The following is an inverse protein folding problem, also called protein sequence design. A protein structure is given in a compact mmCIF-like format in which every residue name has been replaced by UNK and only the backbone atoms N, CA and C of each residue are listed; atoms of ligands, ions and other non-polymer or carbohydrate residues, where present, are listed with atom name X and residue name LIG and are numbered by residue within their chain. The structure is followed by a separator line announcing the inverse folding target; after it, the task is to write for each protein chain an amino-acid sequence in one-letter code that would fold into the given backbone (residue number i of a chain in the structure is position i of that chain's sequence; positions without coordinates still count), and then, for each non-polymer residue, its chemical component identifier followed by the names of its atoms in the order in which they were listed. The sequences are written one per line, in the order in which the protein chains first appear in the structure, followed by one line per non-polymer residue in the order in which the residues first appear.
data_IF_948112750976
#
_entry.id   IF_948112750976
#
_cell.length_a   1.000
_cell.length_b   1.000
_cell.length_c   1.000
_cell.angle_alpha   90.00
_cell.angle_beta   90.00
_cell.angle_gamma   90.00
#
_symmetry.space_group_name_H-M   'P 1'
#
loop_
_entity.id
_entity.type
_entity.pdbx_description
1 polymer ?
#
# COMPACT_ATOMS: atom_id res chain seq x y z
N UNK A 1 23.25 -57.16 18.88
CA UNK A 1 22.40 -57.78 17.95
C UNK A 1 20.79 -57.66 19.01
N UNK A 2 20.13 -56.69 19.42
CA UNK A 2 19.57 -56.06 18.05
C UNK A 2 18.89 -54.45 18.77
N UNK A 3 19.00 -53.90 19.14
CA UNK A 3 18.30 -52.77 17.55
C UNK A 3 16.77 -52.76 17.70
N UNK A 4 16.44 -51.84 18.66
CA UNK A 4 14.84 -50.99 18.15
C UNK A 4 14.56 -49.93 19.32
N UNK A 5 15.60 -48.87 19.37
CA UNK A 5 14.69 -48.16 20.57
C UNK A 5 15.69 -46.59 19.72
N UNK A 6 15.27 -46.25 18.42
CA UNK A 6 15.51 -44.72 17.72
C UNK A 6 14.51 -44.54 17.14
N UNK A 7 13.21 -44.94 17.16
CA UNK A 7 12.24 -44.44 16.35
C UNK A 7 11.64 -43.38 17.10
N UNK A 8 11.54 -42.70 18.66
CA UNK A 8 10.72 -42.19 19.38
C UNK A 8 11.49 -40.93 18.98
N UNK A 9 12.88 -40.74 19.32
CA UNK A 9 13.19 -39.52 18.91
C UNK A 9 13.44 -39.22 17.27
N UNK A 10 13.31 -39.73 16.26
CA UNK A 10 12.39 -39.26 15.06
C UNK A 10 11.16 -38.28 14.78
N UNK A 11 10.63 -38.02 15.79
CA UNK A 11 9.05 -37.83 15.75
C UNK A 11 8.88 -36.99 16.35
N UNK A 12 9.33 -36.52 17.58
CA UNK A 12 9.80 -35.03 18.22
C UNK A 12 10.30 -34.15 17.80
N UNK A 13 11.54 -34.72 16.90
CA UNK A 13 12.46 -33.75 16.13
C UNK A 13 11.76 -33.43 14.65
N UNK A 14 10.71 -34.20 14.16
CA UNK A 14 10.15 -33.90 12.85
C UNK A 14 9.15 -32.49 13.40
N UNK A 15 8.05 -32.82 14.63
CA UNK A 15 7.24 -32.38 15.16
C UNK A 15 7.77 -30.86 15.69
N UNK A 16 9.07 -30.82 16.03
CA UNK A 16 9.42 -29.81 16.48
C UNK A 16 9.92 -28.39 15.41
N UNK A 17 10.65 -28.93 14.12
CA UNK A 17 10.87 -28.99 12.88
C UNK A 17 9.45 -28.06 12.15
N UNK A 18 8.92 -28.04 13.07
CA UNK A 18 7.24 -27.27 11.96
C UNK A 18 7.00 -25.97 12.58
N UNK A 19 7.70 -25.48 13.48
CA UNK A 19 7.32 -24.11 13.91
C UNK A 19 8.76 -23.12 14.07
N UNK A 20 9.13 -22.52 12.69
CA UNK A 20 9.53 -21.24 12.74
C UNK A 20 9.30 -20.82 11.45
N UNK A 21 7.72 -21.08 10.99
CA UNK A 21 7.28 -20.69 9.76
C UNK A 21 6.37 -19.82 10.24
N UNK A 22 5.96 -19.69 10.98
CA UNK A 22 4.50 -18.73 11.84
C UNK A 22 4.77 -17.00 11.19
N UNK A 23 4.63 -17.00 9.81
CA UNK A 23 4.47 -15.44 9.91
C UNK A 23 3.40 -15.51 10.35
N UNK A 24 3.77 -13.82 11.48
CA UNK A 24 2.86 -13.77 12.20
C UNK A 24 1.47 -12.82 10.79
N UNK A 25 0.47 -13.31 11.09
CA UNK A 25 -0.58 -13.11 9.95
C UNK A 25 -1.02 -12.38 10.44
N UNK A 26 -1.38 -12.07 11.49
CA UNK A 26 -1.97 -10.73 11.98
C UNK A 26 -1.36 -9.40 11.84
N UNK A 27 -0.10 -9.22 11.72
CA UNK A 27 0.73 -8.12 12.30
C UNK A 27 1.03 -7.12 10.91
N UNK A 28 0.27 -5.91 10.19
CA UNK A 28 1.04 -5.23 9.06
C UNK A 28 1.91 -5.22 8.82
N UNK A 29 2.20 -5.22 7.58
CA UNK A 29 3.59 -4.66 6.72
C UNK A 29 3.85 -3.31 7.60
N UNK A 30 5.38 -3.34 7.62
CA UNK A 30 5.61 -2.07 8.13
C UNK A 30 7.20 -1.60 6.85
N UNK A 31 6.78 -0.44 6.72
CA UNK A 31 7.62 0.03 5.65
C UNK A 31 8.10 1.52 5.86
N UNK A 32 9.44 1.61 5.74
CA UNK A 32 10.39 1.10 5.28
C UNK A 32 10.74 -0.28 6.43
N UNK A 33 11.21 -0.96 5.69
CA UNK A 33 11.88 -2.31 6.51
C UNK A 33 13.32 -2.59 5.79
N UNK A 34 13.90 -2.97 6.82
CA UNK A 34 15.62 -3.42 6.33
C UNK A 34 15.57 -5.21 6.37
N UNK A 35 16.25 -5.43 5.22
CA UNK A 35 15.97 -7.14 5.13
C UNK A 35 17.89 -7.39 3.90
N UNK A 36 18.79 -7.85 4.91
CA UNK A 36 19.68 -8.52 4.21
C UNK A 36 20.59 -7.02 3.98
N UNK A 37 20.83 -5.77 4.86
CA UNK A 37 21.32 -4.73 4.30
C UNK A 37 20.65 -3.88 3.52
N UNK A 38 19.37 -4.02 2.60
CA UNK A 38 18.91 -3.53 1.92
C UNK A 38 17.55 -2.81 2.38
N UNK A 39 17.07 -1.30 1.74
CA UNK A 39 15.64 -0.77 3.05
C UNK A 39 14.92 -1.11 1.49
N UNK A 40 13.24 -1.71 2.19
CA UNK A 40 12.21 -1.84 1.33
C UNK A 40 11.15 -0.85 1.95
N UNK A 41 10.47 -0.25 0.68
CA UNK A 41 9.21 0.56 0.78
C UNK A 41 8.05 0.06 0.41
N UNK A 42 7.75 -1.51 -0.25
CA UNK A 42 7.00 -2.48 -0.74
C UNK A 42 7.35 -3.33 -0.62
N UNK A 43 6.50 -4.55 -0.61
CA UNK A 43 6.71 -5.64 -0.35
C UNK A 43 7.76 -6.71 -1.51
N UNK A 44 8.76 -7.30 -1.67
CA UNK A 44 9.39 -8.06 -2.08
C UNK A 44 9.36 -9.22 -2.23
N UNK A 45 9.96 -9.67 -3.40
CA UNK A 45 10.21 -11.37 -3.82
C UNK A 45 11.69 -11.45 -3.31
N UNK A 46 12.83 -10.69 -2.37
CA UNK A 46 13.86 -10.74 -2.68
C UNK A 46 13.94 -12.34 -1.69
N UNK A 47 14.74 -13.80 -1.67
CA UNK A 47 14.63 -14.85 -1.18
C UNK A 47 13.94 -15.49 -0.85
N UNK A 48 12.64 -15.17 -1.57
CA UNK A 48 11.26 -15.96 -1.85
C UNK A 48 10.73 -16.26 -2.68
N UNK A 49 9.54 -17.32 -3.32
CA UNK A 49 9.00 -17.31 -4.22
C UNK A 49 7.41 -15.91 -4.83
N UNK A 50 6.99 -16.01 -3.71
CA UNK A 50 5.86 -14.96 -3.05
C UNK A 50 6.56 -13.61 -2.22
N UNK A 51 5.43 -12.65 -2.89
CA UNK A 51 5.84 -11.38 -2.36
C UNK A 51 5.61 -11.25 -0.84
N UNK A 52 6.48 -10.79 -0.18
CA UNK A 52 6.83 -10.98 1.49
C UNK A 52 6.91 -9.02 1.75
N UNK A 53 6.30 -8.70 3.03
CA UNK A 53 7.04 -7.58 3.88
C UNK A 53 7.46 -8.08 5.17
N UNK A 54 8.16 -7.13 6.01
CA UNK A 54 8.12 -7.59 7.07
C UNK A 54 7.09 -6.92 8.09
N UNK A 55 6.50 -7.18 9.61
CA UNK A 55 6.05 -6.54 10.73
C UNK A 55 6.79 -6.15 11.43
N UNK A 56 8.06 -5.75 11.37
CA UNK A 56 9.37 -4.62 11.82
C UNK A 56 9.94 -4.20 10.88
N UNK A 57 10.35 -3.06 11.59
CA UNK A 57 11.44 -1.98 10.58
C UNK A 57 12.72 -2.77 10.34
N UNK A 58 13.28 -3.27 11.55
CA UNK A 58 14.07 -4.22 10.81
C UNK A 58 13.86 -5.87 11.09
N UNK A 59 14.26 -6.05 10.21
CA UNK A 59 14.02 -7.63 10.00
C UNK A 59 14.61 -8.83 11.13
N UNK A 60 13.85 -8.84 11.66
CA UNK A 60 13.71 -10.23 13.07
C UNK A 60 13.35 -11.48 12.63
N UNK A 61 12.83 -12.30 11.23
CA UNK A 61 12.17 -12.95 11.00
C UNK A 61 10.84 -13.16 11.57
N UNK A 62 10.30 -11.80 11.29
CA UNK A 62 8.68 -11.63 11.44
C UNK A 62 8.25 -11.14 10.41
N UNK A 63 7.52 -11.48 9.38
CA UNK A 63 7.50 -11.45 7.99
C UNK A 63 5.64 -11.76 7.68
N UNK A 64 5.02 -12.16 6.73
CA UNK A 64 4.31 -12.30 5.98
C UNK A 64 4.00 -12.06 4.54
N UNK A 65 3.24 -13.16 4.23
CA UNK A 65 2.90 -12.93 2.48
C UNK A 65 2.28 -11.81 2.41
N UNK A 66 2.41 -10.95 1.10
CA UNK A 66 1.49 -9.79 0.79
C UNK A 66 0.66 -10.15 0.22
N UNK A 67 -0.61 -9.67 0.53
CA UNK A 67 -1.79 -9.56 -0.48
C UNK A 67 -2.04 -7.67 -1.24
N UNK A 68 -3.21 -7.93 -1.79
CA UNK A 68 -3.24 -6.62 -2.76
C UNK A 68 -3.06 -5.38 -1.94
N UNK A 69 -3.59 -5.34 -0.94
CA UNK A 69 -4.49 -4.42 0.33
C UNK A 69 -2.44 -3.88 1.18
N UNK A 70 -1.72 -4.61 1.22
CA UNK A 70 -0.51 -4.42 1.73
C UNK A 70 0.28 -3.89 1.04
N UNK A 71 0.12 -3.69 -0.38
CA UNK A 71 1.48 -2.92 -1.30
C UNK A 71 0.84 -0.88 -0.47
N UNK A 72 1.99 -1.14 0.07
CA UNK A 72 1.92 0.60 -0.06
C UNK A 72 1.35 1.95 -1.19
N UNK A 73 0.21 2.71 -0.58
CA UNK A 73 -0.63 3.32 -1.12
C UNK A 73 0.48 4.73 -1.69
N UNK A 74 -0.11 5.04 -3.08
CA UNK A 74 0.21 6.51 -3.21
C UNK A 74 -0.10 7.64 -1.66
N UNK A 75 1.43 8.59 -1.67
CA UNK A 75 1.46 9.51 -0.76
C UNK A 75 1.17 10.68 -1.40
N UNK A 76 0.10 11.55 -1.38
CA UNK A 76 -0.42 13.10 -1.94
C UNK A 76 -0.31 13.72 -0.43
N UNK A 77 -0.20 15.09 -0.63
CA UNK A 77 1.22 15.18 -1.86
C UNK A 77 2.80 14.78 -1.92
N UNK A 78 3.11 14.62 -3.51
CA UNK A 78 4.34 14.19 -3.36
C UNK A 78 5.33 14.92 -4.14
N UNK A 79 6.71 15.50 -3.63
CA UNK A 79 7.08 15.83 -4.38
C UNK A 79 8.29 15.21 -5.77
N UNK A 80 8.44 15.68 -6.96
CA UNK A 80 8.55 15.33 -7.83
C UNK A 80 9.37 16.30 -8.33
N UNK A 81 10.49 16.39 -8.77
CA UNK A 81 11.36 17.48 -9.96
C UNK A 81 11.33 18.79 -9.44
N UNK A 82 11.16 18.59 -7.71
CA UNK A 82 10.86 19.87 -7.06
C UNK A 82 9.43 20.42 -6.92
N UNK A 83 8.44 19.93 -7.69
CA UNK A 83 7.09 20.22 -8.07
C UNK A 83 6.19 19.08 -6.92
N UNK A 84 5.38 19.68 -6.33
CA UNK A 84 4.45 18.77 -5.62
C UNK A 84 2.93 18.44 -6.40
N UNK A 85 2.63 17.27 -6.21
CA UNK A 85 1.23 16.91 -6.86
C UNK A 85 0.72 16.03 -5.94
N UNK A 86 -0.18 16.63 -6.18
CA UNK A 86 -2.02 15.74 -5.41
C UNK A 86 -2.62 14.40 -6.21
N UNK A 87 -1.99 13.87 -7.08
CA UNK A 87 -2.73 12.91 -8.11
C UNK A 87 -1.44 12.19 -8.81
N UNK A 88 -1.72 10.99 -9.37
CA UNK A 88 -1.33 10.79 -10.31
C UNK A 88 -0.29 11.09 -11.45
N UNK A 89 0.49 11.20 -11.91
CA UNK A 89 1.55 11.74 -12.84
C UNK A 89 1.36 10.78 -14.46
N UNK A 90 1.66 11.58 -14.99
CA UNK A 90 2.69 10.80 -16.07
C UNK A 90 3.44 11.41 -16.39
N UNK A 91 4.09 12.32 -16.33
CA UNK A 91 5.47 13.23 -16.11
C UNK A 91 6.63 12.10 -15.65
N UNK A 92 7.30 12.21 -16.52
CA UNK A 92 8.61 11.03 -16.76
C UNK A 92 8.21 10.16 -16.61
N UNK A 93 7.41 9.19 -17.00
CA UNK A 93 7.09 7.60 -17.20
C UNK A 93 7.23 7.43 -18.97
N UNK A 94 7.84 6.43 -19.06
CA UNK A 94 8.07 6.52 -20.64
C UNK A 94 6.98 5.94 -21.75
N UNK A 95 6.27 5.09 -20.87
CA UNK A 95 5.20 4.48 -21.86
C UNK A 95 3.30 5.76 -21.22
N UNK A 96 3.76 6.79 -20.62
CA UNK A 96 2.72 7.61 -20.42
C UNK A 96 1.61 6.81 -19.25
N UNK A 97 2.39 5.80 -18.86
CA UNK A 97 1.06 5.53 -17.76
C UNK A 97 1.42 6.62 -16.44
N UNK A 98 0.44 6.69 -15.66
CA UNK A 98 0.42 7.32 -14.25
C UNK A 98 0.66 6.51 -13.99
N UNK A 99 1.57 7.06 -12.49
CA UNK A 99 2.41 6.70 -11.26
C UNK A 99 2.31 7.78 -10.17
N UNK A 100 2.69 7.17 -9.11
CA UNK A 100 2.45 8.09 -8.36
C UNK A 100 3.85 7.60 -7.02
N UNK A 101 4.59 8.70 -5.93
CA UNK A 101 4.99 8.53 -5.13
C UNK A 101 4.61 7.59 -3.89
N UNK A 102 5.42 6.49 -3.56
CA UNK A 102 4.97 5.92 -1.81
C UNK A 102 5.53 6.78 -1.01
N UNK A 103 6.29 7.79 -1.46
CA UNK A 103 6.85 8.72 -0.02
C UNK A 103 6.31 10.44 -0.33
N UNK A 104 6.48 10.91 0.53
CA UNK A 104 6.12 12.50 0.61
C UNK A 104 7.24 13.35 -0.64
N UNK A 105 8.85 12.65 -0.72
CA UNK A 105 9.58 13.21 -1.48
C UNK A 105 10.19 12.04 -2.61
N UNK A 106 9.84 12.06 -3.91
CA UNK A 106 10.03 10.73 -4.68
C UNK A 106 11.64 11.56 -4.98
N UNK A 107 12.41 12.58 -4.90
CA UNK A 107 13.67 13.06 -5.77
C UNK A 107 15.04 12.80 -4.60
N UNK A 108 14.22 12.31 -3.36
CA UNK A 108 15.39 12.16 -2.27
C UNK A 108 15.31 10.46 -2.33
N UNK A 109 13.70 9.58 -2.29
CA UNK A 109 13.74 8.27 -2.05
C UNK A 109 13.84 7.43 -2.85
N UNK A 110 13.38 8.26 -4.23
CA UNK A 110 12.94 7.68 -5.24
C UNK A 110 12.28 6.62 -5.40
N UNK A 111 10.84 6.38 -4.67
CA UNK A 111 9.93 5.09 -3.95
C UNK A 111 8.68 5.71 -4.85
N UNK A 112 8.60 4.96 -5.74
CA UNK A 112 7.25 4.80 -6.61
C UNK A 112 6.25 3.38 -6.89
N UNK A 113 4.93 3.74 -7.46
CA UNK A 113 4.38 2.46 -7.99
C UNK A 113 3.66 3.13 -9.30
N UNK A 114 3.15 2.64 -10.20
CA UNK A 114 2.14 2.50 -11.07
C UNK A 114 0.80 2.62 -10.49
N UNK A 115 0.02 3.77 -10.68
CA UNK A 115 -1.42 3.76 -10.33
C UNK A 115 -2.42 2.54 -11.28
N UNK A 116 -2.87 1.71 -10.33
CA UNK A 116 -3.41 0.60 -11.34
C UNK A 116 -4.33 1.23 -11.81
N UNK A 117 -4.68 1.07 -13.11
CA UNK A 117 -5.68 1.60 -14.02
C UNK A 117 -7.23 1.00 -14.12
N UNK A 118 -6.39 -0.41 -13.90
CA UNK A 118 -6.93 -1.24 -14.85
C UNK A 118 -7.98 -1.99 -13.50
N UNK A 119 -9.58 -1.89 -13.51
CA UNK A 119 -10.41 -2.30 -12.52
C UNK A 119 -10.56 -3.68 -11.51
N UNK A 120 -10.66 -3.50 -10.42
CA UNK A 120 -11.54 -3.63 -10.24
C UNK A 120 -12.26 -2.31 -8.85
N UNK A 121 -11.71 -0.83 -9.06
CA UNK A 121 -11.54 -0.21 -8.36
C UNK A 121 -12.18 1.25 -8.50
N UNK A 122 -12.28 1.16 -10.33
CA UNK A 122 -12.34 2.31 -10.77
C UNK A 122 -13.42 2.01 -11.98
N UNK A 123 -14.34 0.72 -11.81
CA UNK A 123 -15.75 0.63 -12.38
C UNK A 123 -16.88 1.13 -11.79
N UNK A 124 -16.75 2.02 -10.62
CA UNK A 124 -18.17 2.61 -9.65
C UNK A 124 -17.24 4.05 -10.46
N UNK A 125 -18.35 4.87 -11.18
CA UNK A 125 -18.12 6.17 -11.74
C UNK A 125 -17.47 7.23 -10.70
N UNK A 126 -15.93 7.24 -10.72
CA UNK A 126 -15.23 8.34 -10.17
C UNK A 126 -14.51 7.80 -8.95
N UNK A 127 -12.89 8.49 -8.77
CA UNK A 127 -11.98 8.20 -8.14
C UNK A 127 -12.27 7.93 -6.78
N UNK A 128 -11.49 7.60 -5.59
CA UNK A 128 -12.12 7.65 -4.26
C UNK A 128 -11.89 8.69 -3.85
N UNK A 129 -12.69 8.96 -2.73
CA UNK A 129 -13.05 10.59 -1.82
C UNK A 129 -11.33 11.02 -1.81
N UNK A 130 -11.15 12.10 -2.01
CA UNK A 130 -9.76 13.00 -1.89
C UNK A 130 -10.15 13.65 -0.51
N UNK A 131 -9.71 13.50 0.47
CA UNK A 131 -9.59 14.38 1.89
C UNK A 131 -8.25 14.46 2.35
N UNK A 132 -8.26 16.14 2.58
CA UNK A 132 -9.75 17.17 2.57
C UNK A 132 -9.88 17.29 1.54
N UNK A 133 -10.87 17.82 1.02
CA UNK A 133 -10.96 18.75 -0.32
C UNK A 133 -12.14 20.02 -0.07
N UNK A 134 -11.75 21.37 -0.78
CA UNK A 134 -12.14 22.41 -1.03
C UNK A 134 -13.78 22.28 -1.78
N UNK A 135 -14.36 22.37 -1.04
CA UNK A 135 -16.00 23.19 -1.18
C UNK A 135 -16.95 23.92 -0.88
N UNK A 136 -17.16 25.63 -2.30
CA UNK A 136 -17.40 26.34 -1.66
C UNK A 136 -16.52 26.81 -0.65
N UNK A 137 -15.04 26.81 -0.68
CA UNK A 137 -14.06 27.48 -0.08
C UNK A 137 -14.03 27.03 1.60
N UNK A 138 -14.35 25.77 1.50
CA UNK A 138 -14.56 25.27 2.79
C UNK A 138 -14.02 23.78 2.26
N UNK A 139 -13.11 23.68 3.62
CA UNK A 139 -12.46 22.24 3.96
C UNK A 139 -13.49 21.10 4.58
N UNK A 140 -13.74 20.21 3.89
CA UNK A 140 -14.35 18.88 4.22
C UNK A 140 -13.18 17.65 4.36
N UNK A 141 -13.20 17.34 5.74
CA UNK A 141 -12.50 15.72 5.84
C UNK A 141 -13.53 14.41 5.84
N UNK A 142 -14.21 14.49 5.68
CA UNK A 142 -15.73 13.73 5.85
C UNK A 142 -16.58 13.90 4.15
N UNK A 143 -17.40 12.95 4.19
CA UNK A 143 -18.62 12.96 3.04
C UNK A 143 -19.62 13.92 3.80
N UNK A 144 -19.72 14.91 2.91
CA UNK A 144 -21.28 15.87 3.28
C UNK A 144 -22.13 14.93 2.19
N UNK A 145 -23.63 16.10 2.96
CA UNK A 145 -24.53 15.94 2.12
C UNK A 145 -25.20 16.99 1.35
N UNK A 146 -24.08 18.34 1.64
CA UNK A 146 -24.47 19.55 1.27
C UNK A 146 -24.31 19.99 -0.52
N UNK A 147 -25.28 20.80 -0.92
CA UNK A 147 -25.46 20.48 -2.65
C UNK A 147 -25.63 19.56 -3.13
N UNK A 148 -25.92 18.39 -2.42
CA UNK A 148 -26.64 17.29 -2.95
C UNK A 148 -28.07 17.47 -2.91
N UNK A 149 -28.99 17.56 -4.25
CA UNK A 149 -29.97 17.60 -4.33
C UNK A 149 -31.21 16.39 -3.75
N UNK A 150 -30.56 15.50 -3.71
CA UNK A 150 -31.01 13.78 -3.65
C UNK A 150 -30.78 14.06 -1.83
N UNK A 151 -30.35 14.75 -1.51
CA UNK A 151 -30.03 14.25 0.08
C UNK A 151 -28.66 13.42 0.37
N UNK A 152 -28.02 12.92 -0.79
CA UNK A 152 -26.97 11.66 -1.13
C UNK A 152 -25.64 12.29 -0.29
N UNK A 153 -25.19 11.52 0.37
CA UNK A 153 -23.80 11.79 0.82
C UNK A 153 -22.50 11.56 -0.36
N UNK A 154 -21.70 12.66 -0.31
CA UNK A 154 -20.86 12.71 -1.56
C UNK A 154 -19.39 13.36 -1.12
N UNK A 155 -18.34 13.07 -2.11
CA UNK A 155 -16.88 13.81 -1.44
C UNK A 155 -16.45 13.98 -2.62
N UNK A 156 -15.22 14.82 -3.10
CA UNK A 156 -14.91 15.08 -3.76
C UNK A 156 -13.83 14.28 -4.27
N UNK A 157 -13.27 14.23 -5.43
CA UNK A 157 -12.25 13.08 -5.94
C UNK A 157 -10.70 14.07 -5.88
N UNK A 158 -11.14 14.84 -5.90
CA UNK A 158 -9.78 16.05 -5.80
C UNK A 158 -9.41 16.95 -4.64
N UNK A 159 -8.49 17.64 -4.43
CA UNK A 159 -8.53 18.64 -3.14
C UNK A 159 -9.38 20.25 -3.29
N UNK A 160 -8.86 20.31 -5.07
CA UNK A 160 -9.87 21.61 -5.12
C UNK A 160 -11.37 21.09 -6.01
N UNK A 161 -12.11 21.12 -5.77
CA UNK A 161 -13.41 20.44 -6.16
C UNK A 161 -14.01 21.95 -6.80
N UNK A 162 -14.03 22.66 -6.05
CA UNK A 162 -14.27 24.11 -6.68
C UNK A 162 -13.78 24.78 -8.34
N UNK A 163 -12.30 24.11 -8.29
CA UNK A 163 -12.27 24.18 -9.76
C UNK A 163 -12.43 22.96 -10.77
N UNK A 164 -12.09 21.80 -9.80
CA UNK A 164 -12.18 20.39 -10.64
C UNK A 164 -13.76 19.44 -11.54
N UNK A 165 -14.38 20.25 -9.99
CA UNK A 165 -16.00 19.78 -10.09
C UNK A 165 -16.15 18.16 -10.33
N UNK A 166 -15.07 17.51 -9.53
CA UNK A 166 -15.11 15.76 -9.67
C UNK A 166 -15.43 15.14 -8.15
N UNK A 167 -16.18 14.60 -8.56
CA UNK A 167 -16.98 13.67 -6.94
C UNK A 167 -16.99 12.39 -7.17
N UNK A 168 -17.38 11.81 -6.06
CA UNK A 168 -18.25 10.20 -6.01
C UNK A 168 -19.20 10.72 -4.75
N UNK A 169 -20.14 9.77 -5.06
CA UNK A 169 -21.03 9.23 -3.67
C UNK A 169 -20.17 8.43 -3.00
N UNK A 170 -20.79 8.59 -1.45
CA UNK A 170 -20.47 7.95 -0.51
C UNK A 170 -21.56 7.12 0.01
#
# INVERSE_FOLDING_TARGET
MNGWSTYLLGWTTFLLYSCETHGDSKAPCVFPFIYKGSVYFSCTKKGSLSPWCATKAVYDRHWKPCLVEDYPRCIFPFIYRGKSYSNCITEGSFFGKLWCSVTSNYDEMKQWKYCEINGITSLLPGSPCHFPFIYKNKNYFNCTRKGSKENLRWCATSYAYDQDRTWVYC
#
